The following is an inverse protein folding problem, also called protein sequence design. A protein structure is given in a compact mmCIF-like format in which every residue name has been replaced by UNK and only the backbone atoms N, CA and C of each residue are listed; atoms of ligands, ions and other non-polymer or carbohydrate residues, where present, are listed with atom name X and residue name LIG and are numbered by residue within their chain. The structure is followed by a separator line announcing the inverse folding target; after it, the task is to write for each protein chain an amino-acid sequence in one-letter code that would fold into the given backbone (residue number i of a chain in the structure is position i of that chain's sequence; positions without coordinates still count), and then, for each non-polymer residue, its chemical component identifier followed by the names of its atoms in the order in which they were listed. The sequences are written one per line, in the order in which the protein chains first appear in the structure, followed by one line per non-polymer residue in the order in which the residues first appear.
data_IF_541266359378
#
_entry.id   IF_541266359378
#
_cell.length_a   1.000
_cell.length_b   1.000
_cell.length_c   1.000
_cell.angle_alpha   90.00
_cell.angle_beta   90.00
_cell.angle_gamma   90.00
#
_symmetry.space_group_name_H-M   'P 1'
#
loop_
_entity.id
_entity.type
_entity.pdbx_description
1 polymer ?
#
# COMPACT_ATOMS: atom_id res chain seq x y z
N UNK A 1 -1.99 -5.03 -27.19
CA UNK A 1 -1.32 -5.99 -25.77
C UNK A 1 -0.57 -5.61 -24.51
N UNK A 2 -1.83 -5.66 -23.47
CA UNK A 2 -1.39 -4.98 -22.44
C UNK A 2 -0.88 -5.94 -21.56
N UNK A 3 0.93 -5.87 -21.39
CA UNK A 3 1.75 -6.83 -20.17
C UNK A 3 1.69 -6.20 -18.49
N UNK A 4 0.71 -7.39 -18.52
CA UNK A 4 0.98 -7.23 -16.58
C UNK A 4 2.17 -8.01 -16.06
N UNK A 5 2.84 -6.85 -15.65
CA UNK A 5 3.83 -7.57 -14.30
C UNK A 5 3.76 -7.09 -12.82
N UNK A 6 4.28 -7.87 -11.87
CA UNK A 6 4.31 -7.97 -10.86
C UNK A 6 5.44 -6.81 -10.26
N UNK A 7 5.55 -5.81 -9.36
CA UNK A 7 6.26 -5.48 -8.96
C UNK A 7 6.89 -6.32 -7.14
N UNK A 8 7.55 -5.21 -6.53
CA UNK A 8 7.80 -5.83 -5.36
C UNK A 8 7.25 -5.20 -4.24
N UNK A 9 6.46 -5.54 -2.34
CA UNK A 9 5.86 -5.19 -1.79
C UNK A 9 6.43 -5.26 -0.40
N UNK A 10 6.85 -4.32 -0.06
CA UNK A 10 7.46 -4.45 1.46
C UNK A 10 6.32 -3.53 2.15
N UNK A 11 6.25 -4.45 3.51
CA UNK A 11 5.02 -3.84 4.15
C UNK A 11 6.31 -4.10 6.01
N UNK A 12 5.70 -2.95 6.90
CA UNK A 12 6.67 -2.66 8.11
C UNK A 12 5.22 -2.38 8.94
N UNK A 13 5.30 -2.13 10.47
CA UNK A 13 4.50 -2.08 11.33
C UNK A 13 5.78 -1.17 12.30
N UNK A 14 5.58 0.05 12.38
CA UNK A 14 6.04 1.46 12.96
C UNK A 14 5.03 1.97 14.39
N UNK A 15 5.88 1.74 15.54
CA UNK A 15 5.51 2.55 16.46
C UNK A 15 5.20 3.81 16.04
N UNK A 16 3.88 4.08 16.46
CA UNK A 16 3.99 5.62 16.22
C UNK A 16 4.13 6.44 17.44
N UNK A 17 4.97 7.74 17.40
CA UNK A 17 5.22 8.94 18.38
C UNK A 17 4.25 9.12 19.43
N UNK A 18 3.11 8.30 19.13
CA UNK A 18 2.34 8.92 20.32
C UNK A 18 1.47 7.77 21.24
N UNK A 19 2.65 6.72 21.17
CA UNK A 19 3.01 5.82 22.21
C UNK A 19 2.26 4.48 21.79
N UNK A 20 1.10 4.45 20.34
CA UNK A 20 0.52 3.38 20.08
C UNK A 20 1.74 2.35 19.70
N UNK A 21 1.61 1.15 20.27
CA UNK A 21 2.62 0.23 20.40
C UNK A 21 2.58 -0.42 18.88
N UNK A 22 1.08 -0.43 18.08
CA UNK A 22 1.08 -1.23 17.17
C UNK A 22 1.27 0.06 15.54
N UNK A 23 0.74 1.41 16.09
CA UNK A 23 1.36 2.50 15.80
C UNK A 23 0.59 2.33 14.14
N UNK A 24 1.39 2.43 13.28
CA UNK A 24 1.45 2.39 11.70
C UNK A 24 2.01 1.57 11.14
N UNK A 25 1.33 1.12 9.89
CA UNK A 25 2.13 0.23 8.79
C UNK A 25 2.19 1.21 7.56
N UNK A 26 3.46 1.05 7.56
CA UNK A 26 4.34 1.16 6.44
C UNK A 26 4.54 0.48 5.34
N UNK A 27 4.45 0.72 3.84
CA UNK A 27 4.36 0.17 2.93
C UNK A 27 4.86 0.64 1.47
N UNK A 28 6.00 0.00 1.06
CA UNK A 28 6.38 0.80 -0.31
C UNK A 28 6.26 -0.45 -1.53
N UNK A 29 5.88 0.10 -2.62
CA UNK A 29 5.43 -0.57 -3.72
C UNK A 29 7.11 -0.41 -5.03
N UNK A 30 7.67 -1.29 -4.88
CA UNK A 30 8.78 -1.42 -5.98
C UNK A 30 8.47 -1.76 -7.78
N UNK A 31 8.33 -0.88 -8.56
CA UNK A 31 8.85 -1.11 -10.16
C UNK A 31 10.23 -1.08 -10.23
N UNK A 32 10.67 -2.44 -11.06
CA UNK A 32 12.51 -2.52 -11.10
C UNK A 32 12.32 -1.57 -12.54
N UNK A 33 12.08 -1.66 -13.03
CA UNK A 33 12.08 -0.54 -14.66
C UNK A 33 11.92 0.66 -14.21
N UNK A 34 13.10 1.21 -14.05
CA UNK A 34 12.81 2.80 -13.54
C UNK A 34 12.28 3.80 -14.58
N UNK A 35 12.64 3.73 -15.77
CA UNK A 35 12.07 4.18 -16.97
C UNK A 35 9.99 4.12 -16.89
N UNK A 36 9.61 3.26 -16.04
CA UNK A 36 8.64 3.26 -16.01
C UNK A 36 7.92 3.15 -14.79
N UNK A 37 8.36 4.44 -13.83
CA UNK A 37 8.55 4.48 -12.13
C UNK A 37 7.23 6.24 -12.15
N UNK A 38 7.74 7.06 -12.97
CA UNK A 38 6.97 8.47 -12.96
C UNK A 38 5.65 8.05 -13.33
N UNK A 39 4.66 8.55 -13.27
CA UNK A 39 3.34 8.64 -12.91
C UNK A 39 2.40 8.52 -12.15
N UNK A 40 1.17 8.35 -12.62
CA UNK A 40 -0.40 8.13 -11.32
C UNK A 40 -0.01 6.43 -11.21
N UNK A 41 -0.44 6.30 -9.73
CA UNK A 41 -0.52 5.15 -8.89
C UNK A 41 -1.87 5.58 -8.14
N UNK A 42 -2.82 4.13 -8.61
CA UNK A 42 -3.53 4.04 -8.02
C UNK A 42 -4.07 2.68 -7.15
N UNK A 43 -4.16 3.26 -5.31
CA UNK A 43 -4.35 1.79 -4.55
C UNK A 43 -5.34 1.93 -3.78
N UNK A 44 -5.68 0.63 -3.05
CA UNK A 44 -6.66 0.70 -2.31
C UNK A 44 -5.90 -0.15 -0.86
N UNK A 45 -6.05 -0.06 0.04
CA UNK A 45 -5.38 -0.18 1.14
C UNK A 45 -6.75 -1.34 2.08
N UNK A 46 -6.51 -2.69 2.53
CA UNK A 46 -7.64 -3.47 2.86
C UNK A 46 -7.41 -4.09 3.83
N UNK A 47 -8.18 -4.04 5.15
CA UNK A 47 -8.36 -4.68 6.32
C UNK A 47 -9.34 -5.48 6.91
N UNK A 48 -9.11 -6.75 7.39
CA UNK A 48 -10.00 -8.18 6.67
C UNK A 48 -10.86 -8.27 5.79
N UNK A 49 -10.43 -7.76 4.62
CA UNK A 49 -11.20 -7.73 3.30
C UNK A 49 -12.24 -6.28 3.15
N UNK A 50 -11.50 -5.38 3.85
CA UNK A 50 -12.42 -4.12 4.16
C UNK A 50 -11.95 -3.22 3.33
N UNK A 51 -12.23 -1.96 2.98
CA UNK A 51 -11.46 -0.83 2.31
C UNK A 51 -11.97 0.17 3.26
N UNK A 52 -11.37 0.60 4.29
CA UNK A 52 -11.44 1.51 5.17
C UNK A 52 -11.20 3.18 4.55
N UNK A 53 -10.35 3.15 3.99
CA UNK A 53 -10.41 4.67 3.13
C UNK A 53 -10.45 4.48 1.81
N UNK A 54 -11.23 3.44 1.40
CA UNK A 54 -11.42 3.80 -0.39
C UNK A 54 -10.33 3.48 -1.15
N UNK A 55 -10.46 3.59 -2.25
CA UNK A 55 -9.33 3.78 -3.70
C UNK A 55 -8.97 4.82 -3.29
N UNK A 56 -7.42 5.16 -3.36
CA UNK A 56 -6.33 6.42 -3.46
C UNK A 56 -5.61 6.69 -4.46
N UNK A 57 -5.14 7.49 -5.17
CA UNK A 57 -4.07 7.86 -5.99
C UNK A 57 -3.48 8.88 -5.42
N UNK A 58 -2.04 8.81 -6.26
CA UNK A 58 -0.77 9.79 -6.52
C UNK A 58 -0.22 10.04 -7.52
N UNK A 59 0.31 11.34 -7.95
CA UNK A 59 1.38 11.33 -8.77
C UNK A 59 2.81 10.96 -8.84
N UNK A 60 3.61 10.23 -8.94
CA UNK A 60 5.03 10.62 -8.34
C UNK A 60 5.64 9.94 -9.39
N UNK A 61 6.91 10.60 -9.24
CA UNK A 61 8.48 10.53 -9.93
C UNK A 61 9.22 9.15 -9.37
N UNK A 62 9.01 8.71 -8.29
CA UNK A 62 9.63 7.67 -7.19
C UNK A 62 8.75 6.14 -6.97
N UNK A 63 9.11 5.35 -6.84
CA UNK A 63 8.45 4.15 -6.14
C UNK A 63 6.88 4.56 -4.75
N UNK A 64 6.31 4.15 -5.13
CA UNK A 64 5.09 4.34 -4.33
C UNK A 64 5.18 3.62 -2.63
N UNK A 65 5.18 4.94 -2.09
CA UNK A 65 5.51 4.07 -0.25
C UNK A 65 4.30 5.09 0.16
N UNK A 66 3.85 4.82 1.17
CA UNK A 66 2.43 4.92 2.03
C UNK A 66 2.58 4.75 3.17
N UNK A 67 1.92 5.20 4.39
CA UNK A 67 1.39 5.20 5.72
C UNK A 67 -0.15 5.61 5.99
N UNK A 68 -0.16 3.94 6.57
CA UNK A 68 -2.00 3.65 6.79
C UNK A 68 -2.02 3.76 8.43
N UNK A 69 -1.90 4.98 8.94
CA UNK A 69 -2.39 4.91 10.49
C UNK A 69 -3.86 4.17 10.92
N UNK A 70 -3.73 4.31 12.31
CA UNK A 70 -4.33 2.77 13.29
C UNK A 70 -5.39 3.94 13.80
N UNK A 71 -5.24 5.00 14.03
CA UNK A 71 -6.51 5.72 14.51
C UNK A 71 -6.34 6.93 13.69
N UNK A 72 -7.36 7.23 13.17
CA UNK A 72 -8.25 8.19 12.19
C UNK A 72 -9.53 8.53 12.31
N UNK A 73 -9.84 9.63 12.22
CA UNK A 73 -11.64 10.78 12.58
C UNK A 73 -12.01 10.19 13.79
N UNK A 74 -11.30 10.03 15.00
CA UNK A 74 -12.17 9.05 16.18
C UNK A 74 -11.98 7.60 16.55
N UNK A 75 -11.70 7.05 15.19
CA UNK A 75 -11.98 5.75 15.57
C UNK A 75 -10.49 4.72 14.93
N UNK A 76 -10.56 3.59 15.93
CA UNK A 76 -9.77 2.43 15.03
C UNK A 76 -9.84 1.70 13.85
N UNK A 77 -8.44 2.20 12.86
CA UNK A 77 -8.72 1.32 11.37
C UNK A 77 -8.87 -0.02 11.22
N UNK A 78 -7.96 -0.95 12.57
CA UNK A 78 -7.33 -1.78 12.56
C UNK A 78 -6.73 -1.87 13.87
N UNK A 79 -6.34 -3.28 13.99
CA UNK A 79 -6.11 -3.63 15.54
C UNK A 79 -5.21 -5.10 15.22
N UNK A 80 -4.42 -5.46 16.40
CA UNK A 80 -3.64 -6.19 16.40
C UNK A 80 -4.29 -7.29 15.81
N UNK A 81 -4.06 -8.75 15.29
CA UNK A 81 -4.46 -9.47 14.68
C UNK A 81 -5.04 -9.43 13.50
N UNK A 82 -5.47 -8.37 12.63
CA UNK A 82 -6.42 -8.42 11.51
C UNK A 82 -5.45 -8.66 10.58
N UNK A 83 -5.98 -8.68 9.51
CA UNK A 83 -5.08 -8.98 8.17
C UNK A 83 -5.05 -7.77 7.24
N UNK A 84 -4.14 -7.06 7.09
CA UNK A 84 -3.42 -6.03 6.01
C UNK A 84 -2.93 -6.85 4.76
N UNK A 85 -4.07 -6.07 3.63
CA UNK A 85 -3.55 -6.13 2.18
C UNK A 85 -3.84 -4.61 1.58
N UNK A 86 -3.33 -4.65 0.63
CA UNK A 86 -2.75 -3.74 -0.64
C UNK A 86 -3.03 -3.91 -1.88
N UNK A 87 -3.95 -3.39 -2.92
CA UNK A 87 -3.74 -3.19 -3.44
C UNK A 87 -3.77 -2.29 -4.62
N UNK A 88 -2.05 -2.40 -5.72
CA UNK A 88 -2.24 -1.00 -6.20
C UNK A 88 -2.01 -1.51 -7.57
N UNK A 89 -2.03 -0.33 -8.36
CA UNK A 89 -1.98 -0.84 -10.06
C UNK A 89 -0.95 1.04 -10.27
N UNK A 90 -0.51 0.75 -11.92
CA UNK A 90 0.53 2.00 -12.39
C UNK A 90 0.55 1.49 -13.70
N UNK A 91 0.20 2.03 -14.17
CA UNK A 91 -0.16 2.16 -15.95
C UNK A 91 1.17 3.00 -16.30
N UNK A 92 2.50 2.47 -16.89
CA UNK A 92 3.61 2.94 -17.75
C UNK A 92 3.61 2.36 -19.17
N UNK A 93 2.99 3.13 -19.60
CA UNK A 93 2.68 2.83 -21.51
C UNK A 93 1.89 1.23 -22.26
N UNK A 94 2.60 0.49 -22.61
CA UNK A 94 2.16 -0.79 -22.70
C UNK A 94 1.99 -1.26 -21.40
N UNK A 95 2.70 -1.17 -20.13
CA UNK A 95 2.85 -2.43 -19.01
C UNK A 95 2.09 -1.67 -18.00
N UNK A 96 1.38 -2.45 -17.66
CA UNK A 96 0.54 -2.54 -16.22
C UNK A 96 1.15 -3.34 -15.20
N UNK A 97 2.05 -2.32 -13.99
CA UNK A 97 2.68 -2.96 -12.84
C UNK A 97 1.16 -3.16 -11.67
N UNK A 98 1.26 -4.48 -11.18
CA UNK A 98 -0.05 -4.43 -9.95
C UNK A 98 0.90 -5.15 -8.94
N UNK A 99 0.28 -4.40 -7.69
CA UNK A 99 0.80 -5.42 -5.95
C UNK A 99 0.93 -6.96 -6.22
N UNK A 100 2.11 -7.80 -5.86
CA UNK A 100 1.64 -8.98 -5.75
C UNK A 100 0.60 -8.82 -4.68
N UNK A 101 -0.25 -10.60 -4.44
CA UNK A 101 -1.27 -10.79 -3.86
C UNK A 101 -0.29 -11.02 -2.38
N UNK A 102 -0.05 -9.97 -1.51
CA UNK A 102 0.57 -10.07 0.20
C UNK A 102 -0.57 -10.21 0.91
N UNK A 103 -0.67 -10.81 1.82
CA UNK A 103 -1.58 -10.48 3.10
C UNK A 103 -0.55 -10.99 4.31
N UNK A 104 -0.49 -9.72 5.03
CA UNK A 104 0.16 -10.01 6.41
C UNK A 104 -0.12 -9.61 7.29
N UNK A 105 -0.43 -10.64 8.68
CA UNK A 105 -1.21 -10.39 10.03
C UNK A 105 -0.24 -9.11 10.90
N UNK A 106 -1.09 -8.16 11.22
CA UNK A 106 -0.66 -7.26 11.99
C UNK A 106 -0.10 -7.93 13.62
N UNK A 107 0.71 -7.41 14.12
CA UNK A 107 1.19 -8.49 15.23
C UNK A 107 0.98 -7.62 16.39
#
# INVERSE_FOLDING_TARGET
MVNAQWGKLTVDTRRSNDGDPIGVISWAWFINIQADVPGRYDWTVFINGTAPEGPQWNVKDDNLHSAFRRYRDGADRYRSGDVFHVEAAHAAGKNLYVTPLNRCRIP
#
